data_IF_448873121453
#
_entry.id   IF_448873121453
#
_cell.length_a   1.000
_cell.length_b   1.000
_cell.length_c   1.000
_cell.angle_alpha   90.00
_cell.angle_beta   90.00
_cell.angle_gamma   90.00
#
_symmetry.space_group_name_H-M   'P 1'
#
loop_
_entity.id
_entity.type
_entity.pdbx_description
1 polymer ?
#
# COMPACT_ATOMS: atom_id res chain seq x y z
N UNK A 1 9.05 20.81 3.87
CA UNK A 1 10.31 20.49 4.46
C UNK A 1 10.15 19.89 5.76
N UNK A 2 11.59 18.62 6.21
CA UNK A 2 11.36 17.90 7.09
C UNK A 2 12.38 18.72 8.45
N UNK A 3 11.85 18.81 9.37
CA UNK A 3 12.60 19.30 10.15
C UNK A 3 13.98 18.39 10.86
N UNK A 4 14.98 18.52 10.32
CA UNK A 4 16.22 17.40 10.65
C UNK A 4 16.74 17.81 11.99
N UNK A 5 17.61 17.47 12.74
CA UNK A 5 18.55 18.31 13.54
C UNK A 5 19.68 19.20 12.83
N UNK A 6 20.01 18.70 12.03
CA UNK A 6 20.95 19.50 10.50
C UNK A 6 20.30 20.85 10.42
N UNK A 7 18.60 20.94 10.08
CA UNK A 7 18.24 21.91 9.63
C UNK A 7 17.68 22.63 11.13
N UNK A 8 17.65 22.60 11.85
CA UNK A 8 17.37 23.17 13.31
C UNK A 8 18.89 24.39 13.85
N UNK A 9 20.30 23.03 13.75
CA UNK A 9 21.43 23.97 13.58
C UNK A 9 21.48 24.96 12.75
N UNK A 10 21.67 24.37 11.22
CA UNK A 10 21.30 25.06 10.29
C UNK A 10 20.87 26.96 10.43
N UNK A 11 19.34 26.62 11.15
CA UNK A 11 18.76 27.43 11.13
C UNK A 11 18.98 28.85 12.64
N UNK A 12 19.42 28.00 13.36
CA UNK A 12 20.43 28.75 15.30
C UNK A 12 21.42 29.24 14.20
N UNK A 13 22.14 28.68 13.34
CA UNK A 13 23.18 29.46 13.20
C UNK A 13 22.84 31.02 12.34
N UNK A 14 22.20 30.78 11.23
CA UNK A 14 21.58 31.51 10.27
C UNK A 14 20.75 32.75 11.20
N UNK A 15 20.38 32.64 12.92
CA UNK A 15 19.77 33.57 13.55
C UNK A 15 20.17 34.16 14.76
N UNK A 16 21.31 33.48 14.88
CA UNK A 16 21.75 33.89 15.72
C UNK A 16 23.24 33.75 16.05
N UNK A 17 23.84 33.25 14.57
CA UNK A 17 25.17 33.26 14.37
C UNK A 17 25.77 32.32 15.59
N UNK A 18 25.08 31.11 16.00
CA UNK A 18 25.44 30.04 17.04
C UNK A 18 25.89 29.07 16.40
N UNK A 19 27.35 28.54 16.69
CA UNK A 19 27.41 26.74 15.91
C UNK A 19 27.19 26.43 17.14
N UNK A 20 26.10 24.90 17.19
CA UNK A 20 26.02 24.11 17.83
C UNK A 20 25.80 23.16 17.29
N UNK A 21 26.20 22.15 18.65
CA UNK A 21 26.21 20.49 17.87
C UNK A 21 25.11 19.77 17.68
N UNK A 22 25.00 18.53 16.59
CA UNK A 22 23.23 18.11 16.99
C UNK A 22 23.42 17.21 18.09
N UNK A 23 24.28 16.68 18.91
CA UNK A 23 23.95 16.50 20.17
C UNK A 23 23.16 17.35 20.74
N UNK A 24 23.82 19.02 20.94
CA UNK A 24 23.08 19.73 21.60
C UNK A 24 21.16 19.90 21.43
N UNK A 25 21.66 20.15 19.62
CA UNK A 25 19.99 20.00 19.01
C UNK A 25 18.93 19.01 19.22
N UNK A 26 19.80 17.81 19.77
CA UNK A 26 18.69 16.62 20.18
C UNK A 26 18.29 16.99 22.00
N UNK A 27 19.28 17.44 22.50
CA UNK A 27 18.55 17.52 23.77
C UNK A 27 17.58 18.25 23.60
N UNK A 28 18.04 19.30 23.26
CA UNK A 28 16.57 20.80 23.40
C UNK A 28 15.38 20.44 22.99
N UNK A 29 15.77 19.70 21.50
CA UNK A 29 14.29 18.99 21.11
C UNK A 29 13.93 17.94 22.10
N UNK A 30 14.23 17.21 22.64
CA UNK A 30 13.87 16.35 23.41
C UNK A 30 13.20 17.00 24.83
N UNK A 31 13.99 18.19 25.48
CA UNK A 31 13.41 18.93 26.00
C UNK A 31 12.02 19.33 26.35
N UNK A 32 12.13 19.91 24.70
CA UNK A 32 10.49 20.36 24.17
C UNK A 32 9.86 19.57 23.98
N UNK A 33 10.00 18.67 24.40
CA UNK A 33 8.75 16.85 23.75
C UNK A 33 8.70 16.41 22.22
N UNK A 34 9.75 16.25 21.26
CA UNK A 34 10.08 16.58 19.91
C UNK A 34 10.38 14.77 20.22
N UNK A 35 9.98 14.05 19.60
CA UNK A 35 10.70 13.02 19.30
C UNK A 35 10.95 12.88 17.64
N UNK A 36 11.96 12.00 17.33
CA UNK A 36 12.38 10.95 16.05
C UNK A 36 11.44 10.26 15.85
N UNK A 37 11.11 11.17 14.53
CA UNK A 37 9.39 9.97 14.04
C UNK A 37 9.58 9.77 12.95
N UNK A 38 9.57 8.95 12.16
CA UNK A 38 9.48 8.48 10.77
C UNK A 38 8.38 9.14 10.01
N UNK A 39 8.54 10.13 8.74
CA UNK A 39 7.15 10.44 8.25
C UNK A 39 6.49 9.76 7.65
N UNK A 40 5.41 10.06 7.78
CA UNK A 40 3.92 9.01 7.16
C UNK A 40 4.17 9.82 5.74
N UNK A 41 4.27 8.82 4.49
CA UNK A 41 3.66 9.13 3.30
C UNK A 41 3.21 8.74 3.37
N UNK A 42 2.03 10.17 2.67
CA UNK A 42 0.72 10.53 2.33
C UNK A 42 0.64 10.81 0.97
N UNK A 43 -0.17 10.45 -0.16
CA UNK A 43 -0.19 10.32 -1.67
C UNK A 43 -0.82 11.70 -1.63
N UNK A 44 -0.21 11.90 -2.52
CA UNK A 44 -0.93 13.87 -3.27
C UNK A 44 -2.11 13.61 -3.91
N UNK A 45 -2.67 12.39 -4.35
CA UNK A 45 -3.76 11.95 -4.35
C UNK A 45 -4.77 11.25 -4.47
N UNK A 46 -4.81 11.40 -2.91
CA UNK A 46 -5.56 10.76 -1.84
C UNK A 46 -6.53 11.94 -1.79
N UNK A 47 -7.67 11.71 -2.65
CA UNK A 47 -9.04 12.42 -2.30
C UNK A 47 -9.62 11.98 -0.79
N UNK A 48 -9.63 12.46 0.30
CA UNK A 48 -10.46 12.51 0.97
C UNK A 48 -12.09 12.62 1.31
N UNK A 49 -12.24 13.42 0.27
CA UNK A 49 -14.01 13.29 0.21
C UNK A 49 -14.32 12.59 -0.03
N UNK A 50 -13.72 11.75 -1.53
CA UNK A 50 -14.38 10.51 -2.06
C UNK A 50 -14.30 9.45 -1.31
N UNK A 51 -13.17 9.06 -0.03
CA UNK A 51 -13.39 7.98 0.55
C UNK A 51 -14.19 8.17 1.59
N UNK A 52 -14.75 9.20 2.10
CA UNK A 52 -15.03 9.60 3.28
C UNK A 52 -16.83 9.31 2.33
N UNK A 53 -16.76 9.86 1.55
CA UNK A 53 -18.25 9.55 1.00
C UNK A 53 -18.19 7.88 0.66
N UNK A 54 -17.31 7.41 0.36
CA UNK A 54 -17.68 5.84 -0.39
C UNK A 54 -17.98 5.08 1.12
N UNK A 55 -17.18 5.63 2.58
CA UNK A 55 -17.29 5.05 3.82
C UNK A 55 -18.72 5.61 4.47
N UNK A 56 -19.28 6.49 4.08
CA UNK A 56 -20.48 7.02 4.74
C UNK A 56 -21.33 6.73 3.97
N UNK A 57 -21.60 6.64 2.66
CA UNK A 57 -22.53 6.29 1.50
C UNK A 57 -23.19 5.52 0.62
N UNK A 58 -21.74 4.99 0.02
CA UNK A 58 -21.75 4.11 -0.84
C UNK A 58 -21.40 2.33 -0.18
N UNK A 59 -20.60 1.88 0.98
CA UNK A 59 -20.54 0.93 1.84
C UNK A 59 -21.53 0.67 2.16
N UNK A 60 -22.18 1.49 3.14
CA UNK A 60 -23.69 1.23 4.09
C UNK A 60 -24.71 0.53 2.72
N UNK A 61 -24.81 1.31 1.84
CA UNK A 61 -25.61 0.89 0.91
C UNK A 61 -25.15 -0.61 0.56
N UNK A 62 -24.20 -0.73 0.14
CA UNK A 62 -23.35 -2.14 -0.53
C UNK A 62 -23.38 -3.25 0.86
N UNK A 63 -23.33 -2.91 2.08
CA UNK A 63 -23.55 -3.71 3.17
C UNK A 63 -24.81 -4.21 3.00
N UNK A 64 -25.86 -3.11 3.08
CA UNK A 64 -27.73 -3.32 3.70
C UNK A 64 -27.71 -4.39 1.99
N UNK A 65 -27.28 -3.97 1.14
CA UNK A 65 -27.91 -4.56 -0.14
C UNK A 65 -27.54 -6.27 0.18
N UNK A 66 -26.06 -6.47 0.48
CA UNK A 66 -25.81 -7.73 0.19
C UNK A 66 -25.97 -8.38 1.13
N UNK A 67 -26.42 -8.11 1.89
CA UNK A 67 -27.10 -8.66 3.56
C UNK A 67 -28.65 -9.15 3.07
N UNK A 68 -29.43 -8.66 2.55
CA UNK A 68 -30.56 -8.70 1.62
C UNK A 68 -30.57 -10.20 0.78
N UNK A 69 -29.89 -9.83 -0.09
CA UNK A 69 -29.14 -10.89 -0.80
C UNK A 69 -28.47 -12.26 -0.30
N UNK A 70 -28.24 -12.33 0.92
CA UNK A 70 -26.88 -13.31 1.39
C UNK A 70 -26.16 -13.60 0.52
N UNK A 71 -25.14 -12.01 0.25
CA UNK A 71 -24.06 -12.22 -0.43
C UNK A 71 -23.30 -12.18 0.39
N UNK A 72 -21.97 -12.22 0.17
CA UNK A 72 -20.65 -11.91 0.95
C UNK A 72 -19.62 -10.64 -0.07
N UNK A 73 -19.22 -10.41 0.79
CA UNK A 73 -18.28 -9.25 0.66
C UNK A 73 -16.74 -8.96 0.54
N UNK A 74 -16.38 -8.68 -0.50
CA UNK A 74 -14.60 -9.41 -0.32
C UNK A 74 -13.90 -8.14 -0.86
N UNK A 75 -12.61 -7.89 -0.03
CA UNK A 75 -12.00 -6.67 -0.67
C UNK A 75 -11.17 -7.48 -0.95
N UNK A 76 -10.81 -6.81 -2.40
CA UNK A 76 -9.75 -7.19 -3.01
C UNK A 76 -8.23 -6.37 -3.39
N UNK A 77 -7.01 -6.88 -3.01
CA UNK A 77 -6.01 -6.06 -3.37
C UNK A 77 -4.72 -6.52 -4.18
N UNK A 78 -4.24 -6.55 -4.58
CA UNK A 78 -2.76 -6.95 -5.50
C UNK A 78 -1.54 -6.38 -4.77
N UNK A 79 -0.67 -7.82 -4.71
CA UNK A 79 -0.04 -7.20 -3.68
C UNK A 79 1.90 -8.22 -5.00
N UNK A 80 2.72 -7.87 -4.86
CA UNK A 80 3.62 -8.09 -5.50
C UNK A 80 4.88 -8.50 -4.68
N UNK A 81 6.03 -9.42 -4.70
CA UNK A 81 7.10 -9.93 -3.81
C UNK A 81 8.24 -10.20 -4.84
N UNK A 82 9.17 -9.77 -4.74
CA UNK A 82 10.81 -9.88 -5.29
C UNK A 82 11.38 -10.26 -4.81
N UNK A 83 12.51 -10.60 -5.03
CA UNK A 83 14.00 -11.19 -4.71
C UNK A 83 14.94 -10.33 -4.42
N UNK A 84 13.96 -8.96 -4.34
CA UNK A 84 15.22 -8.12 -3.94
C UNK A 84 15.62 -7.66 -2.21
N UNK A 85 16.78 -8.82 -2.00
CA UNK A 85 16.92 -8.00 -0.27
C UNK A 85 16.96 -6.68 0.00
N UNK A 86 16.37 -6.72 0.91
CA UNK A 86 16.67 -4.58 1.35
C UNK A 86 17.93 -5.09 2.44
N UNK A 87 19.27 -5.06 2.00
CA UNK A 87 20.32 -4.90 2.90
C UNK A 87 19.95 -3.64 3.88
N UNK A 88 20.40 -4.06 5.13
CA UNK A 88 20.88 -2.99 6.02
C UNK A 88 21.97 -1.96 5.73
N UNK A 89 22.24 -0.95 6.79
CA UNK A 89 23.58 -0.86 6.62
C UNK A 89 24.27 -0.89 7.66
N UNK A 90 25.70 -1.29 7.34
CA UNK A 90 26.79 -2.22 7.60
C UNK A 90 27.74 -0.94 7.91
N UNK A 91 28.97 -1.88 9.34
CA UNK A 91 30.21 -0.63 9.82
C UNK A 91 31.36 -1.02 8.48
N UNK A 92 31.66 -0.42 7.70
CA UNK A 92 33.03 -1.05 7.53
C UNK A 92 33.70 0.32 7.24
N UNK A 93 35.51 0.33 7.16
CA UNK A 93 36.31 1.32 7.45
C UNK A 93 36.29 2.41 6.32
N UNK A 94 36.58 3.54 7.15
CA UNK A 94 36.39 4.80 6.47
C UNK A 94 36.85 4.99 5.34
N UNK A 95 35.96 5.32 3.33
CA UNK A 95 36.04 5.38 2.83
C UNK A 95 36.39 3.54 2.24
N UNK A 96 35.75 2.58 2.49
CA UNK A 96 35.84 1.34 1.65
C UNK A 96 34.26 1.32 1.68
N UNK A 97 33.67 0.93 0.85
CA UNK A 97 32.11 0.99 0.76
C UNK A 97 31.98 -0.47 0.87
N UNK A 98 31.40 -1.35 1.81
CA UNK A 98 31.20 -2.49 1.86
C UNK A 98 30.61 -3.48 0.82
N UNK A 99 30.86 -4.18 -0.20
CA UNK A 99 30.29 -5.36 -1.12
C UNK A 99 29.31 -6.40 -0.38
N UNK A 100 28.51 -6.69 -1.50
CA UNK A 100 27.83 -8.09 -0.94
C UNK A 100 27.57 -8.23 -2.30
N UNK A 101 27.68 -9.91 -2.47
CA UNK A 101 27.35 -10.71 -3.85
C UNK A 101 25.78 -10.83 -3.59
N UNK A 102 24.93 -10.37 -4.82
CA UNK A 102 23.91 -10.42 -4.90
C UNK A 102 23.51 -11.53 -6.09
N UNK A 103 22.14 -12.44 -6.29
CA UNK A 103 21.90 -12.79 -7.59
C UNK A 103 21.58 -11.43 -8.38
N UNK A 104 21.58 -10.95 -9.52
CA UNK A 104 21.07 -10.49 -10.19
C UNK A 104 19.64 -10.47 -11.07
N UNK A 105 19.34 -11.86 -10.81
CA UNK A 105 18.36 -12.23 -11.42
C UNK A 105 17.02 -11.96 -10.79
N UNK A 106 16.31 -10.78 -11.31
CA UNK A 106 14.83 -10.16 -10.64
C UNK A 106 14.26 -11.19 -11.31
N UNK A 107 13.44 -11.91 -10.01
CA UNK A 107 11.92 -12.60 -10.15
C UNK A 107 11.30 -12.20 -9.36
N UNK A 108 9.99 -12.22 -9.80
CA UNK A 108 9.04 -11.45 -8.78
C UNK A 108 7.94 -12.22 -9.03
N UNK A 109 6.95 -12.35 -7.92
CA UNK A 109 5.81 -13.37 -8.18
C UNK A 109 4.62 -11.93 -7.15
N UNK A 110 3.27 -12.14 -8.34
CA UNK A 110 1.97 -11.09 -8.30
C UNK A 110 1.10 -11.85 -7.39
N UNK A 111 0.54 -11.62 -6.58
CA UNK A 111 -0.49 -12.26 -6.19
C UNK A 111 -1.77 -10.91 -6.07
N UNK A 112 -2.70 -11.57 -6.53
CA UNK A 112 -4.14 -11.04 -5.90
C UNK A 112 -4.88 -11.68 -5.14
N UNK A 113 -5.18 -11.45 -4.00
CA UNK A 113 -6.29 -11.41 -2.80
C UNK A 113 -7.51 -10.54 -2.29
N UNK A 114 -8.37 -11.37 -2.02
CA UNK A 114 -9.54 -10.78 -1.37
C UNK A 114 -10.41 -11.53 -0.49
N UNK A 115 -10.49 -10.72 0.54
CA UNK A 115 -10.71 -10.80 2.09
C UNK A 115 -12.25 -10.47 2.36
N UNK A 116 -12.76 -11.70 3.34
CA UNK A 116 -14.09 -10.59 3.73
C UNK A 116 -13.80 -10.53 5.00
N UNK A 117 -14.70 -9.54 5.39
CA UNK A 117 -15.05 -8.90 6.77
C UNK A 117 -15.41 -9.78 7.89
N UNK A 118 -15.16 -11.21 8.20
CA UNK A 118 -15.01 -12.72 8.81
C UNK A 118 -13.69 -12.98 8.59
N UNK A 119 -12.78 -12.82 7.72
CA UNK A 119 -11.64 -13.27 7.37
C UNK A 119 -11.11 -14.50 6.86
N UNK A 120 -12.20 -14.59 6.16
CA UNK A 120 -11.93 -15.45 4.36
C UNK A 120 -11.16 -14.95 3.73
N UNK A 121 -10.32 -15.84 2.94
CA UNK A 121 -9.20 -15.49 2.06
C UNK A 121 -9.16 -16.12 1.08
N UNK A 122 -9.54 -15.42 -0.22
CA UNK A 122 -9.32 -16.45 -1.55
C UNK A 122 -7.97 -15.64 -2.20
N UNK A 123 -6.81 -16.06 -2.90
CA UNK A 123 -6.26 -15.58 -3.96
C UNK A 123 -5.54 -16.57 -5.26
N UNK A 124 -4.99 -15.78 -5.73
CA UNK A 124 -4.11 -16.30 -7.01
C UNK A 124 -2.73 -15.66 -7.22
N UNK A 125 -1.77 -16.33 -7.22
CA UNK A 125 -0.83 -15.92 -7.99
C UNK A 125 -0.57 -16.40 -9.30
N UNK A 126 0.33 -15.24 -9.90
CA UNK A 126 1.05 -15.00 -11.56
C UNK A 126 2.12 -14.32 -11.27
N UNK A 127 2.88 -14.79 -12.29
CA UNK A 127 3.75 -14.08 -12.90
C UNK A 127 3.28 -13.02 -13.64
N UNK A 128 4.45 -12.20 -14.16
CA UNK A 128 4.12 -10.77 -14.73
C UNK A 128 3.01 -9.94 -14.40
N UNK A 129 2.73 -9.17 -14.78
CA UNK A 129 1.49 -7.74 -14.58
C UNK A 129 0.39 -8.20 -14.54
N UNK A 130 -0.48 -7.46 -13.43
CA UNK A 130 -1.64 -7.69 -13.41
C UNK A 130 -2.57 -6.99 -14.83
N UNK A 131 -3.45 -8.15 -15.51
CA UNK A 131 -4.07 -7.41 -16.65
C UNK A 131 -5.64 -7.60 -16.53
N UNK A 132 -6.61 -7.51 -17.60
CA UNK A 132 -8.05 -7.56 -17.62
C UNK A 132 -8.19 -8.93 -17.73
N UNK A 133 -7.40 -10.41 -18.44
CA UNK A 133 -7.76 -11.35 -18.51
C UNK A 133 -7.33 -12.28 -17.31
N UNK A 134 -6.77 -12.15 -16.31
CA UNK A 134 -5.96 -12.25 -14.86
C UNK A 134 -6.98 -12.12 -14.01
N UNK A 135 -7.73 -10.40 -14.10
CA UNK A 135 -8.50 -9.94 -13.47
C UNK A 135 -9.54 -11.02 -13.39
N UNK A 136 -10.38 -11.31 -14.87
CA UNK A 136 -11.46 -11.99 -15.18
C UNK A 136 -11.38 -13.50 -14.37
N UNK A 137 -9.87 -14.07 -14.75
CA UNK A 137 -9.77 -15.39 -14.02
C UNK A 137 -9.66 -15.67 -12.62
N UNK A 138 -9.14 -14.46 -12.02
CA UNK A 138 -9.34 -14.46 -10.29
C UNK A 138 -11.06 -14.08 -10.19
N UNK A 139 -11.55 -13.72 -10.56
CA UNK A 139 -13.30 -13.24 -10.22
C UNK A 139 -13.63 -14.52 -10.26
N UNK A 140 -13.62 -15.36 -11.88
CA UNK A 140 -14.02 -16.73 -12.28
C UNK A 140 -13.91 -17.52 -11.35
N UNK A 141 -12.44 -17.58 -10.87
CA UNK A 141 -12.29 -18.56 -9.37
C UNK A 141 -12.79 -18.58 -7.99
N UNK A 142 -13.04 -17.00 -7.74
CA UNK A 142 -13.53 -16.44 -6.74
C UNK A 142 -14.83 -17.07 -6.61
N UNK A 143 -15.82 -16.95 -7.64
CA UNK A 143 -17.23 -17.00 -7.73
C UNK A 143 -17.17 -18.52 -7.85
N UNK A 144 -16.74 -19.68 -8.16
CA UNK A 144 -16.46 -20.86 -8.62
C UNK A 144 -16.39 -21.28 -7.15
N UNK A 145 -15.34 -21.04 -6.40
CA UNK A 145 -15.18 -21.37 -4.86
C UNK A 145 -16.29 -20.77 -3.97
N UNK A 146 -17.10 -20.05 -4.09
CA UNK A 146 -17.94 -19.27 -3.19
C UNK A 146 -19.52 -19.82 -3.67
N UNK A 147 -20.42 -20.32 -2.53
CA UNK A 147 -21.28 -20.70 -2.57
C UNK A 147 -22.46 -19.63 -3.25
N UNK A 148 -22.53 -18.68 -2.73
CA UNK A 148 -22.67 -17.38 -2.28
C UNK A 148 -23.07 -16.25 -3.36
N UNK A 149 -23.64 -15.12 -3.90
CA UNK A 149 -23.66 -14.13 -4.45
C UNK A 149 -22.31 -13.49 -3.91
N UNK A 150 -21.32 -12.58 -4.58
CA UNK A 150 -20.44 -12.19 -4.25
C UNK A 150 -20.16 -10.62 -4.56
N UNK A 151 -20.42 -9.62 -3.85
CA UNK A 151 -19.67 -8.10 -3.98
C UNK A 151 -18.16 -8.02 -3.75
N UNK A 152 -17.68 -8.20 -5.06
CA UNK A 152 -16.10 -7.59 -4.78
C UNK A 152 -15.59 -6.07 -4.79
N UNK A 153 -15.10 -5.63 -3.99
CA UNK A 153 -14.44 -4.01 -3.90
C UNK A 153 -13.09 -3.84 -4.24
N UNK A 154 -12.82 -3.29 -5.03
CA UNK A 154 -11.16 -3.10 -5.75
C UNK A 154 -10.86 -1.90 -5.22
N UNK A 155 -10.00 -1.66 -5.76
CA UNK A 155 -9.04 -0.17 -6.06
C UNK A 155 -9.57 0.43 -7.32
N UNK A 156 -9.45 1.95 -7.62
CA UNK A 156 -9.60 2.20 -8.88
C UNK A 156 -8.19 2.42 -10.10
N UNK A 157 -7.69 1.29 -10.11
CA UNK A 157 -6.93 0.45 -11.22
C UNK A 157 -7.26 0.82 -12.52
N UNK A 158 -6.82 1.16 -13.70
CA UNK A 158 -7.44 1.47 -15.28
C UNK A 158 -7.48 -0.07 -15.90
N UNK A 159 -6.98 -0.94 -15.33
CA UNK A 159 -7.48 -2.71 -15.80
C UNK A 159 -8.88 -3.04 -14.98
N UNK A 160 -9.26 -2.23 -14.06
CA UNK A 160 -10.51 -2.95 -13.29
C UNK A 160 -11.79 -2.42 -14.49
N UNK A 161 -11.77 -1.43 -14.93
CA UNK A 161 -12.51 -0.51 -16.14
C UNK A 161 -12.61 -1.11 -17.71
N UNK A 162 -10.92 -1.75 -17.97
CA UNK A 162 -11.46 -2.51 -19.18
C UNK A 162 -12.49 -3.03 -19.85
N UNK A 163 -12.60 -2.80 -20.77
CA UNK A 163 -13.65 -3.34 -21.83
C UNK A 163 -14.17 -4.71 -21.72
N UNK A 164 -13.52 -5.57 -21.51
CA UNK A 164 -13.41 -7.46 -21.43
C UNK A 164 -13.59 -7.49 -20.50
N UNK A 165 -13.43 -6.82 -18.74
CA UNK A 165 -13.65 -6.59 -17.42
C UNK A 165 -15.49 -6.78 -17.22
N UNK A 166 -15.76 -5.51 -18.40
CA UNK A 166 -17.05 -5.08 -18.36
C UNK A 166 -18.03 -5.90 -18.87
N UNK A 167 -17.47 -6.47 -20.20
CA UNK A 167 -18.41 -7.68 -20.71
C UNK A 167 -18.91 -8.73 -20.21
N UNK A 168 -17.22 -8.91 -19.39
CA UNK A 168 -17.58 -10.64 -18.13
C UNK A 168 -18.89 -10.07 -16.95
N UNK A 169 -18.36 -8.71 -16.67
CA UNK A 169 -19.30 -8.45 -15.74
C UNK A 169 -20.83 -8.40 -16.17
N UNK A 170 -20.96 -7.85 -17.21
CA UNK A 170 -22.78 -7.98 -17.67
C UNK A 170 -22.86 -9.31 -17.93
N UNK A 171 -22.51 -10.28 -17.93
CA UNK A 171 -23.18 -11.75 -18.31
C UNK A 171 -22.83 -12.50 -16.68
N UNK A 172 -22.19 -11.95 -15.66
CA UNK A 172 -22.46 -12.48 -14.38
C UNK A 172 -22.81 -12.01 -13.02
N UNK A 173 -23.91 -11.13 -13.35
CA UNK A 173 -24.71 -9.78 -12.96
C UNK A 173 -25.64 -10.72 -11.86
#
# INVERSE_FOLDING_TARGET
MLWTRQAVSGLIKQQYGLDVSLRCVTNYLKRWGFTCQRPTKKSYFKDNVKVDRFMKEQYPAIAKQAKKESAEIYWGDETGIDNQEHYHRGFALKGMTPSINVDVKRARVNMMSAVTNKGSIRFMMFDKNMNQNRLIEFMRRLINDVSLKVYLILDNLRTHHGKKVQEWLSKHK
#
